data_IF_397690235064
#
_entry.id   IF_397690235064
#
_cell.length_a   1.000
_cell.length_b   1.000
_cell.length_c   1.000
_cell.angle_alpha   90.00
_cell.angle_beta   90.00
_cell.angle_gamma   90.00
#
_symmetry.space_group_name_H-M   'P 1'
#
loop_
_entity.id
_entity.type
_entity.pdbx_description
1 polymer ?
#
# COMPACT_ATOMS: atom_id res chain seq x y z
N UNK A 1 -4.60 18.68 1.52
CA UNK A 1 -5.33 18.28 0.76
C UNK A 1 -7.07 17.14 1.52
N UNK A 2 -7.96 16.89 0.83
CA UNK A 2 -8.67 16.57 1.62
C UNK A 2 -9.28 15.42 1.08
N UNK A 3 -9.35 14.37 2.23
CA UNK A 3 -9.57 13.20 1.64
C UNK A 3 -10.54 12.01 2.41
N UNK A 4 -11.57 11.12 1.76
CA UNK A 4 -12.10 10.28 2.25
C UNK A 4 -11.80 9.00 2.50
N UNK A 5 -11.52 8.28 3.55
CA UNK A 5 -11.29 7.20 3.59
C UNK A 5 -12.65 6.49 3.52
N UNK A 6 -12.38 5.28 2.47
CA UNK A 6 -13.09 4.59 2.19
C UNK A 6 -13.32 2.95 2.50
N UNK A 7 -14.22 2.60 2.37
CA UNK A 7 -14.64 1.24 2.53
C UNK A 7 -14.84 0.96 0.91
N UNK A 8 -14.54 0.38 0.31
CA UNK A 8 -14.98 0.02 -1.39
C UNK A 8 -16.04 1.21 -1.41
N UNK A 9 -17.19 1.21 -2.04
CA UNK A 9 -17.75 2.50 -2.41
C UNK A 9 -18.50 3.21 -1.03
N UNK A 10 -18.45 2.67 0.29
CA UNK A 10 -18.75 3.14 1.51
C UNK A 10 -17.63 4.16 2.04
N UNK A 11 -18.43 5.63 2.24
CA UNK A 11 -17.65 6.40 2.90
C UNK A 11 -17.64 6.41 4.51
N UNK A 12 -16.12 6.38 4.87
CA UNK A 12 -15.97 6.27 6.36
C UNK A 12 -16.46 7.15 7.10
N UNK A 13 -15.07 7.79 6.81
CA UNK A 13 -14.71 9.57 7.40
C UNK A 13 -14.16 10.29 6.65
N UNK A 14 -14.51 11.95 6.55
CA UNK A 14 -13.44 12.52 5.98
C UNK A 14 -12.43 13.07 6.77
N UNK A 15 -11.27 13.78 6.41
CA UNK A 15 -10.02 14.36 7.32
C UNK A 15 -9.58 15.30 6.39
N UNK A 16 -9.10 16.27 6.47
CA UNK A 16 -7.41 17.09 5.99
C UNK A 16 -6.11 16.14 6.45
N UNK A 17 -5.80 16.26 4.86
CA UNK A 17 -4.25 15.56 4.96
C UNK A 17 -3.22 16.81 4.94
N UNK A 18 -2.00 16.55 5.30
CA UNK A 18 -0.65 16.92 5.43
C UNK A 18 0.34 16.53 4.25
N UNK A 19 0.59 17.07 2.85
CA UNK A 19 1.20 16.17 1.91
C UNK A 19 2.83 16.58 2.53
N UNK A 20 2.85 17.75 3.12
CA UNK A 20 4.21 17.64 3.28
C UNK A 20 5.15 16.39 4.66
N UNK A 21 3.87 16.25 5.55
CA UNK A 21 3.94 15.37 6.94
C UNK A 21 3.38 13.88 6.33
N UNK A 22 2.55 14.10 5.54
CA UNK A 22 2.16 12.62 5.11
C UNK A 22 1.01 12.13 6.08
N UNK A 23 0.20 12.85 6.24
CA UNK A 23 -0.12 12.38 7.83
C UNK A 23 -2.02 13.43 7.44
N UNK A 24 -2.82 12.66 8.63
CA UNK A 24 -4.13 13.23 8.65
C UNK A 24 -3.84 14.35 10.13
N UNK A 25 -4.40 15.74 9.97
CA UNK A 25 -4.25 16.82 10.39
C UNK A 25 -5.53 16.78 11.30
N UNK A 26 -6.55 16.74 10.72
CA UNK A 26 -8.10 16.71 11.59
C UNK A 26 -8.82 15.95 10.95
N UNK A 27 -9.88 14.97 11.83
CA UNK A 27 -10.92 14.17 11.12
C UNK A 27 -11.89 15.61 10.67
N UNK A 28 -12.80 15.70 9.62
CA UNK A 28 -13.93 16.70 9.95
C UNK A 28 -15.15 15.99 9.94
N UNK A 29 -15.35 14.70 9.51
CA UNK A 29 -16.45 14.07 9.83
C UNK A 29 -16.66 12.53 9.69
N UNK A 30 -17.60 11.98 10.16
CA UNK A 30 -17.60 10.04 10.51
C UNK A 30 -18.76 9.93 10.17
N UNK A 31 -19.13 9.07 8.69
CA UNK A 31 -20.06 8.36 8.02
C UNK A 31 -20.56 7.35 8.66
N UNK A 32 -19.93 6.49 8.39
CA UNK A 32 -20.11 5.12 8.45
C UNK A 32 -18.88 4.33 9.72
N UNK A 33 -18.94 4.62 11.23
CA UNK A 33 -17.99 4.09 12.12
C UNK A 33 -18.04 2.54 12.17
N UNK A 34 -19.07 1.42 11.81
CA UNK A 34 -19.35 0.66 11.59
C UNK A 34 -18.18 -0.16 10.64
N UNK A 35 -18.53 0.43 9.41
CA UNK A 35 -17.03 0.60 8.31
C UNK A 35 -16.33 0.83 8.65
N UNK A 36 -15.46 1.29 9.39
CA UNK A 36 -13.96 1.73 9.70
C UNK A 36 -12.85 0.61 9.58
N UNK A 37 -11.69 0.37 9.36
CA UNK A 37 -10.96 -0.34 9.84
C UNK A 37 -11.13 -0.88 11.75
N UNK A 38 -10.55 -2.39 11.42
CA UNK A 38 -10.91 -2.97 13.12
C UNK A 38 -9.28 -2.20 14.15
N UNK A 39 -10.24 -1.61 15.06
CA UNK A 39 -9.64 -0.91 16.31
C UNK A 39 -9.47 0.26 15.75
N UNK A 40 -10.21 1.07 14.74
CA UNK A 40 -10.38 2.25 14.99
C UNK A 40 -11.35 3.34 15.61
N UNK A 41 -12.46 2.58 16.14
CA UNK A 41 -13.32 2.56 16.79
C UNK A 41 -13.01 2.85 18.15
N UNK A 42 -13.31 3.33 18.94
CA UNK A 42 -13.05 3.64 20.75
C UNK A 42 -14.20 2.73 21.06
N UNK A 43 -14.50 2.62 22.72
CA UNK A 43 -15.80 2.03 23.36
C UNK A 43 -16.62 2.61 22.88
N UNK A 44 -16.46 4.23 23.03
CA UNK A 44 -17.36 5.33 23.55
C UNK A 44 -17.97 5.17 22.15
N UNK A 45 -17.44 4.65 20.68
CA UNK A 45 -17.88 4.78 19.47
C UNK A 45 -17.44 6.19 18.62
N UNK A 46 -15.86 6.56 19.34
CA UNK A 46 -15.54 7.97 18.69
C UNK A 46 -14.10 6.84 17.53
N UNK A 47 -13.63 8.35 16.67
CA UNK A 47 -12.79 7.34 15.98
C UNK A 47 -11.33 8.49 16.07
N UNK A 48 -10.30 7.74 16.74
CA UNK A 48 -9.48 8.54 16.86
C UNK A 48 -7.92 9.12 15.83
N UNK A 49 -8.07 10.24 15.40
CA UNK A 49 -6.85 10.44 14.46
C UNK A 49 -5.88 9.99 14.37
N UNK A 50 -5.40 9.47 15.71
CA UNK A 50 -4.12 8.99 16.05
C UNK A 50 -4.02 7.42 15.71
N UNK A 51 -5.35 6.91 15.45
CA UNK A 51 -5.54 5.30 14.93
C UNK A 51 -5.21 5.34 13.25
N UNK A 52 -6.46 6.40 12.95
CA UNK A 52 -6.19 7.22 11.41
C UNK A 52 -4.60 6.68 10.95
N UNK A 53 -3.60 7.52 11.62
CA UNK A 53 -2.32 8.19 11.26
C UNK A 53 -1.54 6.49 11.25
N UNK A 54 -1.55 6.25 12.42
CA UNK A 54 -1.18 4.65 12.70
C UNK A 54 -1.70 3.66 11.36
N UNK A 55 -2.63 3.64 11.41
CA UNK A 55 -3.34 2.33 10.26
C UNK A 55 -2.79 3.20 9.17
N UNK A 56 -2.16 4.71 8.34
CA UNK A 56 -1.59 4.77 7.47
C UNK A 56 0.00 4.36 7.31
N UNK A 57 0.44 4.96 8.63
CA UNK A 57 1.45 4.20 8.29
C UNK A 57 2.25 2.97 8.08
N UNK A 58 1.46 2.67 8.69
CA UNK A 58 1.46 0.72 8.57
C UNK A 58 0.59 0.47 7.02
N UNK A 59 0.18 1.04 6.04
CA UNK A 59 -0.18 0.45 5.52
C UNK A 59 1.20 0.53 4.15
N UNK A 60 2.07 1.85 4.31
CA UNK A 60 3.07 1.93 3.07
C UNK A 60 3.97 0.70 3.30
N UNK A 61 4.69 0.37 2.64
CA UNK A 61 5.66 -0.56 2.51
C UNK A 61 7.15 -0.23 3.87
N UNK A 62 7.35 -1.39 4.71
CA UNK A 62 8.42 -0.26 5.83
C UNK A 62 9.67 0.28 5.57
N UNK A 63 9.97 1.23 5.92
CA UNK A 63 10.84 1.95 5.11
C UNK A 63 12.21 0.99 6.02
N UNK A 64 12.11 0.03 7.40
CA UNK A 64 13.22 -0.72 7.24
C UNK A 64 13.67 -1.50 6.39
N UNK A 65 12.63 -2.06 5.38
CA UNK A 65 12.64 -3.44 4.60
C UNK A 65 13.96 -2.95 3.75
N UNK A 66 14.03 -4.26 3.55
CA UNK A 66 15.66 -4.50 2.44
C UNK A 66 15.23 -3.82 0.95
N UNK A 67 16.03 -3.18 0.17
CA UNK A 67 16.21 -2.04 -0.34
C UNK A 67 15.13 -0.97 -0.79
N UNK A 68 14.75 -0.92 0.00
CA UNK A 68 13.30 0.22 -0.02
C UNK A 68 14.36 1.70 -0.15
N UNK A 69 15.53 1.68 0.47
CA UNK A 69 15.83 3.07 0.61
C UNK A 69 16.53 3.42 -0.90
N UNK A 70 17.28 2.26 -1.62
CA UNK A 70 17.57 2.49 -2.97
C UNK A 70 16.30 2.62 -3.96
N UNK A 71 15.68 1.65 -3.50
CA UNK A 71 14.16 2.09 -4.95
C UNK A 71 13.52 3.99 -4.34
N UNK A 72 13.44 3.67 -3.28
CA UNK A 72 13.14 5.42 -3.27
C UNK A 72 13.75 6.24 -4.40
N UNK A 73 15.14 5.98 -3.76
CA UNK A 73 16.42 7.36 -4.25
C UNK A 73 16.35 6.48 -6.23
N UNK A 74 15.79 6.02 -6.61
CA UNK A 74 15.89 5.83 -8.28
C UNK A 74 14.65 6.06 -8.37
N UNK A 75 13.08 6.03 -7.75
CA UNK A 75 12.16 6.74 -8.44
C UNK A 75 11.85 7.90 -8.07
N UNK A 76 12.97 8.59 -7.38
CA UNK A 76 13.54 10.28 -6.49
C UNK A 76 12.10 10.17 -6.09
N UNK A 77 11.39 9.51 -5.30
CA UNK A 77 10.53 9.59 -4.21
C UNK A 77 11.25 9.79 -2.47
N UNK A 78 10.08 10.48 -1.79
CA UNK A 78 10.66 11.39 -0.55
C UNK A 78 10.41 10.03 0.61
N UNK A 79 9.88 9.15 0.15
CA UNK A 79 9.22 8.50 1.37
C UNK A 79 8.07 7.11 0.88
N UNK A 80 8.23 6.09 1.80
CA UNK A 80 7.42 4.72 0.90
C UNK A 80 5.40 5.24 1.22
N UNK A 81 5.42 6.62 1.89
CA UNK A 81 3.77 7.22 2.02
C UNK A 81 3.58 7.82 0.63
N UNK A 82 4.48 8.12 -0.09
CA UNK A 82 4.15 8.90 -1.11
C UNK A 82 3.67 7.77 -2.48
N UNK A 83 4.74 6.22 -1.98
CA UNK A 83 3.95 5.47 -3.16
C UNK A 83 2.78 4.96 -3.04
N UNK A 84 2.08 5.26 -1.05
CA UNK A 84 0.85 4.70 -0.88
C UNK A 84 -0.01 5.36 -1.21
N UNK A 85 0.32 6.48 -1.17
CA UNK A 85 -0.85 8.34 -1.68
C UNK A 85 -0.94 7.72 -3.40
N UNK A 86 0.36 7.66 -4.52
CA UNK A 86 -0.07 7.18 -5.71
C UNK A 86 -1.02 6.28 -6.13
N UNK A 87 -1.28 5.14 -5.31
CA UNK A 87 -2.11 4.23 -5.41
C UNK A 87 -3.44 4.10 -4.43
N UNK A 88 -3.80 5.41 -4.08
CA UNK A 88 -4.73 5.68 -3.54
C UNK A 88 -4.84 5.14 -2.06
N UNK A 89 -3.24 4.53 -0.92
CA UNK A 89 -3.70 3.56 -0.46
C UNK A 89 -4.15 2.18 -0.68
N UNK A 90 -4.73 1.86 -1.94
CA UNK A 90 -5.46 0.56 -2.23
C UNK A 90 -4.43 -0.72 -2.13
N UNK A 91 -5.04 -1.93 -1.25
CA UNK A 91 -4.18 -3.18 -1.40
C UNK A 91 -5.26 -4.00 -1.73
N UNK A 92 -4.61 -5.52 -1.94
CA UNK A 92 -5.58 -6.73 -1.94
C UNK A 92 -5.56 -7.28 -0.96
N UNK A 93 -4.95 -7.03 0.22
CA UNK A 93 -5.57 -7.64 1.49
C UNK A 93 -6.91 -7.02 2.33
N UNK A 94 -7.32 -5.58 1.79
CA UNK A 94 -8.48 -5.45 2.22
C UNK A 94 -9.43 -4.41 0.94
N UNK A 95 -9.98 -3.60 1.42
CA UNK A 95 -10.79 -2.57 0.71
C UNK A 95 -11.15 -1.62 0.85
N UNK A 96 -10.04 -1.05 1.98
CA UNK A 96 -10.15 0.36 2.67
C UNK A 96 -9.25 1.37 1.39
N UNK A 97 -9.31 2.34 1.12
CA UNK A 97 -8.36 3.05 0.57
C UNK A 97 -8.99 4.48 0.40
N UNK A 98 -7.88 6.00 0.06
CA UNK A 98 -8.13 7.28 0.42
C UNK A 98 -8.93 8.29 -1.24
N UNK A 99 -9.70 8.23 -1.06
CA UNK A 99 -10.58 9.00 -1.90
C UNK A 99 -9.99 10.63 -1.97
N UNK A 100 -9.85 11.48 -3.43
CA UNK A 100 -9.41 12.85 -3.23
C UNK A 100 -10.97 13.78 -3.26
N UNK A 101 -11.11 14.13 -2.53
CA UNK A 101 -12.23 15.26 -2.58
C UNK A 101 -12.53 15.91 -3.63
N UNK A 102 -11.09 16.51 -3.86
CA UNK A 102 -10.78 17.38 -5.55
C UNK A 102 -10.44 16.57 -6.54
N UNK A 103 -9.82 15.65 -6.66
CA UNK A 103 -10.07 14.66 -8.26
C UNK A 103 -10.80 13.20 -7.33
N UNK A 104 -11.97 12.79 -7.50
CA UNK A 104 -12.90 11.72 -6.82
C UNK A 104 -12.70 10.64 -7.99
N UNK A 105 -11.90 9.62 -7.10
CA UNK A 105 -12.44 8.55 -8.03
C UNK A 105 -13.60 7.53 -7.82
N UNK A 106 -13.94 6.40 -8.40
CA UNK A 106 -14.89 5.55 -8.15
C UNK A 106 -14.11 4.42 -8.02
N UNK A 107 -14.33 3.74 -7.00
CA UNK A 107 -14.04 1.72 -6.33
C UNK A 107 -13.48 1.30 -7.57
N UNK A 108 -14.74 0.98 -8.35
CA UNK A 108 -15.02 0.08 -9.61
C UNK A 108 -13.87 0.33 -10.76
N UNK A 109 -12.91 1.73 -10.80
CA UNK A 109 -12.05 1.99 -11.96
C UNK A 109 -10.97 1.49 -11.58
N UNK A 110 -10.35 2.15 -9.85
CA UNK A 110 -8.89 2.18 -9.61
C UNK A 110 -8.54 0.54 -8.31
N UNK A 111 -10.09 -0.15 -8.55
CA UNK A 111 -9.53 -1.58 -7.30
C UNK A 111 -8.73 -2.14 -8.09
N UNK A 112 -7.69 -2.97 -7.53
CA UNK A 112 -6.74 -4.07 -7.56
C UNK A 112 -7.39 -5.21 -7.82
N UNK A 113 -8.68 -5.88 -7.06
CA UNK A 113 -9.52 -6.96 -7.54
C UNK A 113 -9.30 -7.02 -8.95
N UNK A 114 -10.42 -6.14 -9.01
CA UNK A 114 -11.06 -6.72 -10.56
C UNK A 114 -10.13 -6.04 -11.95
N UNK A 115 -9.28 -4.67 -11.51
CA UNK A 115 -8.29 -3.74 -12.39
C UNK A 115 -7.05 -5.02 -12.55
N UNK A 116 -6.22 -4.45 -13.58
CA UNK A 116 -5.16 -5.14 -13.86
C UNK A 116 -3.92 -4.25 -13.68
N UNK A 117 -2.75 -4.44 -12.53
CA UNK A 117 -1.81 -3.71 -12.69
C UNK A 117 -0.32 -4.30 -12.99
N UNK A 118 1.02 -3.20 -13.34
CA UNK A 118 2.17 -3.74 -13.61
C UNK A 118 2.97 -4.51 -13.09
N UNK A 119 3.94 -5.45 -12.73
CA UNK A 119 4.79 -5.78 -12.01
C UNK A 119 5.80 -5.40 -11.69
N UNK A 120 6.42 -3.98 -12.28
CA UNK A 120 7.50 -3.36 -12.55
C UNK A 120 7.79 -3.14 -11.04
N UNK A 121 6.66 -2.63 -10.29
CA UNK A 121 7.32 -1.85 -9.01
C UNK A 121 7.67 -3.30 -8.25
N UNK A 122 6.74 -4.67 -8.39
CA UNK A 122 7.02 -5.44 -7.17
C UNK A 122 8.00 -5.96 -8.28
N UNK A 123 8.76 -6.18 -8.90
CA UNK A 123 10.39 -6.35 -9.23
C UNK A 123 11.26 -5.51 -8.66
N UNK A 124 11.07 -4.37 -8.89
CA UNK A 124 11.97 -3.50 -8.37
C UNK A 124 11.97 -3.84 -6.58
N UNK A 125 10.58 -3.52 -5.62
CA UNK A 125 10.60 -3.90 -4.37
C UNK A 125 11.25 -5.29 -3.70
N UNK A 126 11.15 -6.20 -4.68
CA UNK A 126 12.13 -7.62 -4.56
C UNK A 126 13.59 -7.23 -4.44
N UNK A 127 13.88 -6.45 -5.00
CA UNK A 127 15.39 -5.87 -4.97
C UNK A 127 15.92 -6.99 -6.33
N UNK A 128 15.13 -7.03 -7.23
CA UNK A 128 15.82 -8.56 -8.31
C UNK A 128 17.16 -7.78 -9.47
N UNK A 129 16.28 -6.01 -9.14
CA UNK A 129 17.69 -5.04 -9.80
C UNK A 129 18.56 -4.83 -9.30
N UNK A 130 18.67 -4.95 -8.38
CA UNK A 130 20.45 -4.11 -7.41
C UNK A 130 21.66 -4.43 -7.88
N UNK A 131 21.85 -5.72 -8.92
CA UNK A 131 22.69 -5.40 -9.39
C UNK A 131 22.83 -4.45 -10.93
N UNK A 132 21.99 -3.75 -11.72
CA UNK A 132 21.58 -3.36 -12.82
C UNK A 132 21.97 -4.36 -13.41
N UNK A 133 21.81 -5.73 -13.67
CA UNK A 133 22.18 -6.86 -15.03
C UNK A 133 21.32 -7.57 -15.47
N UNK A 134 19.89 -7.18 -15.10
CA UNK A 134 19.22 -7.94 -15.44
C UNK A 134 18.50 -7.28 -17.24
N UNK A 135 18.06 -7.74 -17.97
CA UNK A 135 17.73 -7.11 -19.68
C UNK A 135 16.56 -7.31 -19.40
N UNK A 136 15.65 -7.47 -18.45
CA UNK A 136 14.28 -7.33 -17.84
C UNK A 136 13.97 -6.28 -16.99
N UNK A 137 15.50 -5.64 -16.91
CA UNK A 137 14.40 -4.43 -15.71
C UNK A 137 13.51 -3.88 -15.96
N UNK A 138 12.88 -3.23 -15.41
CA UNK A 138 11.88 -2.16 -15.80
C UNK A 138 12.74 -0.54 -15.42
N UNK A 139 12.27 -0.17 -16.47
CA UNK A 139 13.24 1.46 -16.22
C UNK A 139 11.90 2.06 -15.37
N UNK A 140 13.09 2.64 -14.35
CA UNK A 140 12.50 3.59 -13.11
C UNK A 140 11.82 4.70 -13.30
N UNK A 141 12.08 5.24 -14.69
CA UNK A 141 11.53 6.04 -15.07
C UNK A 141 9.53 6.36 -15.68
N UNK A 142 9.58 4.82 -16.15
CA UNK A 142 8.63 4.33 -16.41
C UNK A 142 7.67 3.37 -15.90
N UNK A 143 7.92 3.24 -14.70
CA UNK A 143 7.55 2.35 -13.64
C UNK A 143 6.19 3.28 -13.30
N UNK A 144 4.72 2.22 -13.21
CA UNK A 144 3.52 2.65 -12.88
C UNK A 144 3.55 2.58 -11.08
N UNK A 145 3.23 3.40 -10.65
CA UNK A 145 3.21 3.47 -9.16
C UNK A 145 1.99 3.21 -8.50
N UNK A 146 0.74 3.28 -9.35
CA UNK A 146 -0.41 2.66 -8.85
C UNK A 146 -0.49 1.10 -9.13
N UNK A 147 0.09 0.66 -8.04
CA UNK A 147 0.33 -0.77 -7.71
C UNK A 147 0.14 -1.49 -6.26
N UNK A 148 -0.41 -2.75 -6.40
CA UNK A 148 -0.97 -2.93 -4.64
C UNK A 148 0.34 -3.36 -4.46
N UNK A 149 1.48 -3.85 -4.87
CA UNK A 149 2.91 -3.57 -4.26
C UNK A 149 3.37 -2.16 -3.47
N UNK A 150 2.75 -1.07 -3.87
CA UNK A 150 3.15 0.17 -3.27
C UNK A 150 2.45 0.25 -1.30
N UNK A 151 1.81 -0.60 -0.89
CA UNK A 151 0.65 -0.86 0.34
C UNK A 151 1.26 -2.43 1.03
N UNK A 152 2.33 -3.30 0.40
CA UNK A 152 3.00 -4.23 1.13
C UNK A 152 3.14 -4.30 2.62
N UNK A 153 2.44 -3.98 3.11
CA UNK A 153 2.86 -4.27 4.94
C UNK A 153 3.86 -5.38 5.28
N UNK A 154 4.90 -5.58 6.23
CA UNK A 154 5.45 -6.43 7.03
C UNK A 154 7.35 -6.50 6.34
N UNK A 155 8.15 -7.13 6.58
CA UNK A 155 9.43 -6.61 6.26
C UNK A 155 10.11 -8.08 5.56
N UNK A 156 9.13 -8.62 5.27
CA UNK A 156 9.80 -9.81 4.31
C UNK A 156 8.93 -9.89 2.66
N UNK A 157 10.59 -9.71 2.55
CA UNK A 157 10.12 -9.35 0.49
C UNK A 157 8.96 -10.05 0.09
N UNK A 158 8.15 -9.51 -0.63
CA UNK A 158 7.26 -10.37 -1.44
C UNK A 158 6.61 -9.26 -2.31
N UNK A 159 5.51 -9.73 -3.34
CA UNK A 159 5.21 -8.80 -4.12
C UNK A 159 3.94 -9.85 -4.79
N UNK A 160 2.70 -8.48 -5.24
CA UNK A 160 1.58 -8.75 -6.19
C UNK A 160 1.95 -9.14 -7.14
N UNK A 161 1.62 -10.67 -8.18
CA UNK A 161 1.78 -10.63 -9.20
C UNK A 161 0.00 -10.98 -10.11
N UNK A 162 -0.12 -10.56 -11.24
CA UNK A 162 -0.90 -11.35 -11.84
C UNK A 162 -0.62 -12.65 -12.26
N UNK A 163 -0.71 -14.02 -12.53
CA UNK A 163 -0.36 -15.05 -13.22
C UNK A 163 -1.75 -15.60 -13.77
N UNK A 164 -1.95 -15.99 -14.64
CA UNK A 164 -3.32 -16.48 -15.83
C UNK A 164 -4.38 -15.90 -15.14
N UNK A 165 -3.75 -14.43 -14.98
CA UNK A 165 -5.33 -14.11 -14.72
C UNK A 165 -5.93 -13.92 -13.19
N UNK A 166 -4.98 -14.56 -12.05
CA UNK A 166 -5.31 -15.00 -10.55
C UNK A 166 -4.04 -13.92 -9.78
N UNK A 167 -4.71 -12.90 -8.65
CA UNK A 167 -3.81 -12.35 -8.22
C UNK A 167 -3.29 -13.01 -7.31
N UNK A 168 -1.87 -13.51 -7.22
CA UNK A 168 -0.76 -14.00 -6.14
C UNK A 168 0.22 -13.11 -5.53
N UNK A 169 0.35 -13.84 -4.62
CA UNK A 169 1.43 -12.98 -4.03
C UNK A 169 2.18 -13.80 -3.31
N UNK A 170 3.93 -13.69 -4.44
CA UNK A 170 4.65 -14.09 -4.20
C UNK A 170 5.56 -13.39 -2.49
N UNK A 171 5.94 -14.40 -1.72
CA UNK A 171 7.31 -14.07 -0.97
C UNK A 171 8.42 -14.76 -1.31
N UNK A 172 9.19 -14.31 -0.99
CA UNK A 172 10.99 -14.50 -1.05
C UNK A 172 11.40 -14.55 0.62
N UNK A 173 11.78 -15.53 0.76
CA UNK A 173 12.89 -16.01 2.60
C UNK A 173 14.00 -15.09 2.49
N UNK A 174 14.28 -14.31 3.79
CA UNK A 174 15.28 -13.62 3.64
C UNK A 174 16.13 -14.46 5.19
N UNK A 175 17.51 -14.16 4.28
CA UNK A 175 18.81 -15.13 4.79
C UNK A 175 19.55 -16.44 4.77
N UNK A 176 20.61 -17.29 5.04
CA UNK A 176 21.26 -18.01 4.32
C UNK A 176 20.46 -19.24 3.96
N UNK A 177 19.19 -19.26 5.24
CA UNK A 177 18.07 -20.95 4.80
C UNK A 177 17.35 -20.87 4.61
N UNK A 178 17.09 -19.38 3.70
CA UNK A 178 15.45 -18.97 3.21
C UNK A 178 14.39 -19.53 3.84
N UNK A 179 14.24 -20.32 5.05
CA UNK A 179 13.13 -20.84 5.70
C UNK A 179 12.02 -20.38 6.07
N UNK A 180 11.69 -19.30 6.24
CA UNK A 180 10.34 -18.69 6.51
C UNK A 180 9.14 -18.58 5.25
N UNK A 181 9.28 -19.17 3.90
CA UNK A 181 8.18 -19.18 2.80
C UNK A 181 7.77 -20.55 3.15
N UNK A 182 8.88 -21.58 3.51
CA UNK A 182 8.59 -23.01 3.94
C UNK A 182 7.35 -23.28 5.22
N UNK A 183 7.85 -22.41 6.48
CA UNK A 183 7.50 -22.71 7.66
C UNK A 183 5.59 -21.53 7.13
N UNK A 184 5.40 -20.88 6.27
CA UNK A 184 4.52 -20.51 6.10
C UNK A 184 3.43 -21.48 5.35
N UNK A 185 4.15 -22.14 4.38
CA UNK A 185 3.56 -23.31 4.00
C UNK A 185 3.19 -24.59 4.87
N UNK A 186 3.86 -24.82 5.79
CA UNK A 186 3.86 -25.60 6.30
C UNK A 186 2.66 -25.75 7.70
N UNK A 187 2.40 -24.18 7.97
CA UNK A 187 1.44 -23.85 8.63
C UNK A 187 -0.40 -23.53 8.11
N UNK A 188 -0.22 -23.82 7.08
CA UNK A 188 -1.45 -23.70 6.36
C UNK A 188 -2.02 -25.14 6.04
#
# INVERSE_FOLDING_TARGET
>A
AHYVLMNKNTPVLSFDYDLGDHKAVRIREVFAPEAAPFGFVDRRGDISKAELNYWWRHRAIPASRAHVKRLLENLQLESTLVLAEKSFGLSLSDRYWLNDEDDPASWDAVNFFDNDFSDDLGFLTLGQDLAGSSPDAPDYRTVSLSSPNSTLGGDLLKKWKIVNGERVLLKSGVGFVNQEPYNEVAAT
#
